data_IF_865276292577
#
_entry.id   IF_865276292577
#
_cell.length_a   1.000
_cell.length_b   1.000
_cell.length_c   1.000
_cell.angle_alpha   90.00
_cell.angle_beta   90.00
_cell.angle_gamma   90.00
#
_symmetry.space_group_name_H-M   'P 1'
#
loop_
_entity.id
_entity.type
_entity.pdbx_description
1 polymer ?
#
# COMPACT_ATOMS: atom_id res chain seq x y z
N UNK A 1 -28.38 -17.93 34.55
CA UNK A 1 -28.00 -17.59 33.36
C UNK A 1 -26.24 -17.84 33.76
N UNK A 2 -25.66 -19.07 33.20
CA UNK A 2 -24.59 -19.07 32.80
C UNK A 2 -24.20 -18.17 31.71
N UNK A 3 -23.02 -17.33 31.39
CA UNK A 3 -22.56 -17.08 30.52
C UNK A 3 -21.13 -17.86 29.94
N UNK A 4 -21.50 -18.58 28.67
CA UNK A 4 -20.54 -18.85 28.24
C UNK A 4 -19.64 -17.92 27.20
N UNK A 5 -18.68 -17.12 28.00
CA UNK A 5 -18.07 -16.67 26.48
C UNK A 5 -16.82 -17.92 26.49
N UNK A 6 -17.12 -18.82 25.37
CA UNK A 6 -15.88 -19.57 24.92
C UNK A 6 -15.35 -18.57 23.79
N UNK A 7 -14.05 -18.38 24.59
CA UNK A 7 -13.40 -17.44 23.72
C UNK A 7 -12.40 -19.05 23.05
N UNK A 8 -13.44 -18.39 21.73
CA UNK A 8 -12.42 -19.30 20.52
C UNK A 8 -11.01 -19.09 20.77
N UNK A 9 -10.39 -19.94 20.92
CA UNK A 9 -8.73 -20.02 21.11
C UNK A 9 -8.05 -19.45 19.84
N UNK A 10 -7.06 -18.98 19.94
CA UNK A 10 -6.07 -18.96 18.41
C UNK A 10 -5.96 -19.97 17.62
N UNK A 11 -5.92 -21.33 18.39
CA UNK A 11 -5.47 -22.80 17.50
C UNK A 11 -7.19 -22.78 16.79
N UNK A 12 -8.08 -22.93 17.28
CA UNK A 12 -9.14 -23.00 16.53
C UNK A 12 -9.46 -22.28 15.14
N UNK A 13 -9.16 -21.02 15.52
CA UNK A 13 -9.01 -19.72 14.21
C UNK A 13 -8.24 -20.37 13.35
N UNK A 14 -7.13 -21.11 13.75
CA UNK A 14 -5.88 -21.53 12.64
C UNK A 14 -6.36 -22.90 12.04
N UNK A 15 -7.11 -23.67 13.06
CA UNK A 15 -7.78 -24.95 12.45
C UNK A 15 -8.80 -24.21 11.10
N UNK A 16 -9.68 -23.29 11.90
CA UNK A 16 -10.76 -22.98 10.47
C UNK A 16 -9.78 -22.44 9.22
N UNK A 17 -8.86 -21.58 9.56
CA UNK A 17 -8.47 -20.87 8.36
C UNK A 17 -7.70 -21.96 7.04
N UNK A 18 -7.04 -23.05 7.77
CA UNK A 18 -6.67 -24.67 7.35
C UNK A 18 -7.68 -25.37 6.85
N UNK A 19 -8.96 -25.36 7.13
CA UNK A 19 -10.33 -26.09 6.83
C UNK A 19 -10.87 -25.23 5.63
N UNK A 20 -10.77 -24.10 5.71
CA UNK A 20 -11.30 -23.18 5.11
C UNK A 20 -10.53 -22.60 3.41
N UNK A 21 -9.43 -23.70 3.55
CA UNK A 21 -8.75 -23.68 1.88
C UNK A 21 -7.97 -23.04 1.58
N UNK A 22 -7.74 -21.50 2.41
CA UNK A 22 -6.75 -20.62 2.23
C UNK A 22 -5.34 -20.72 2.41
N UNK A 23 -5.36 -21.83 0.86
CA UNK A 23 -4.02 -21.48 0.38
C UNK A 23 -2.95 -20.71 0.36
N UNK A 24 -1.92 -20.99 0.91
CA UNK A 24 -0.68 -20.16 1.18
C UNK A 24 0.26 -19.57 -0.28
N UNK A 25 -0.13 -20.15 -1.46
CA UNK A 25 -0.07 -20.13 -2.86
C UNK A 25 -1.28 -19.33 -3.58
N UNK A 26 -1.04 -18.12 -4.33
CA UNK A 26 -2.10 -17.40 -5.04
C UNK A 26 -1.24 -17.97 -6.45
N UNK A 27 -2.03 -18.53 -7.06
CA UNK A 27 -1.89 -19.14 -8.41
C UNK A 27 -1.38 -18.25 -9.61
N UNK A 28 -2.95 -17.51 -9.45
CA UNK A 28 -3.07 -15.60 -10.33
C UNK A 28 -1.91 -14.72 -9.74
N UNK A 29 -0.73 -15.39 -8.35
CA UNK A 29 -0.23 -14.32 -8.32
C UNK A 29 1.10 -14.70 -8.89
N UNK A 30 1.26 -15.76 -9.08
CA UNK A 30 2.37 -16.37 -9.22
C UNK A 30 2.16 -16.19 -11.60
N UNK A 31 1.49 -16.75 -11.96
CA UNK A 31 0.82 -16.65 -13.10
C UNK A 31 1.39 -14.77 -13.72
N UNK A 32 0.48 -14.03 -13.11
CA UNK A 32 0.84 -12.12 -13.25
C UNK A 32 2.23 -12.24 -12.70
N UNK A 33 3.13 -12.64 -11.90
CA UNK A 33 4.46 -12.35 -11.66
C UNK A 33 5.20 -13.29 -13.20
N UNK A 34 4.96 -13.88 -13.57
CA UNK A 34 5.62 -14.39 -14.12
C UNK A 34 5.55 -13.81 -15.99
N UNK A 35 4.26 -13.22 -16.30
CA UNK A 35 4.13 -12.74 -17.16
C UNK A 35 4.45 -11.23 -17.02
N UNK A 36 4.78 -10.28 -16.03
CA UNK A 36 5.98 -9.23 -15.58
C UNK A 36 7.18 -9.73 -15.95
N UNK A 37 7.93 -10.84 -15.13
CA UNK A 37 9.25 -11.40 -15.23
C UNK A 37 9.46 -11.39 -16.96
N UNK A 38 8.87 -11.94 -17.81
CA UNK A 38 8.77 -12.00 -19.22
C UNK A 38 8.74 -10.78 -20.00
N UNK A 39 8.01 -9.70 -19.74
CA UNK A 39 7.70 -8.93 -20.10
C UNK A 39 9.01 -7.37 -19.66
N UNK A 40 9.52 -7.59 -18.79
CA UNK A 40 10.08 -7.09 -17.54
C UNK A 40 11.81 -7.19 -18.52
N UNK A 41 12.05 -8.86 -18.77
CA UNK A 41 12.79 -8.93 -19.58
C UNK A 41 13.55 -8.20 -20.66
N UNK A 42 12.12 -8.21 -21.68
CA UNK A 42 11.98 -8.12 -22.78
C UNK A 42 12.14 -6.74 -23.31
N UNK A 43 11.77 -5.47 -22.39
CA UNK A 43 11.86 -4.28 -22.11
C UNK A 43 13.25 -4.05 -21.91
N UNK A 44 13.92 -4.88 -20.35
CA UNK A 44 15.43 -4.38 -20.11
C UNK A 44 15.86 -5.05 -21.20
N UNK A 45 16.12 -6.25 -21.54
CA UNK A 45 16.57 -6.47 -23.11
C UNK A 45 16.82 -5.88 -24.86
N UNK A 46 15.67 -4.97 -24.76
CA UNK A 46 15.79 -4.25 -25.83
C UNK A 46 16.43 -3.04 -25.35
N UNK A 47 16.50 -2.19 -24.14
CA UNK A 47 16.63 -1.05 -23.85
C UNK A 47 18.87 -1.36 -24.23
N UNK A 48 19.24 -2.62 -23.55
CA UNK A 48 20.65 -3.68 -23.89
C UNK A 48 20.91 -3.39 -25.01
N UNK A 49 20.28 -3.77 -25.79
CA UNK A 49 20.54 -4.30 -27.33
C UNK A 49 20.51 -2.73 -27.85
N UNK A 50 19.47 -1.91 -27.57
CA UNK A 50 19.73 -0.12 -28.12
C UNK A 50 20.57 0.28 -27.77
N UNK A 51 21.18 0.33 -26.31
CA UNK A 51 22.31 1.20 -26.09
C UNK A 51 23.41 0.09 -26.62
N UNK A 52 23.72 -0.94 -26.53
CA UNK A 52 25.21 -1.58 -27.38
C UNK A 52 25.12 -1.13 -29.06
N UNK A 53 24.44 -1.30 -29.55
CA UNK A 53 24.21 -0.57 -30.94
C UNK A 53 24.63 0.89 -31.14
N UNK A 54 24.25 1.66 -29.64
CA UNK A 54 24.47 3.09 -29.69
C UNK A 54 25.76 3.49 -29.23
N UNK A 55 26.49 2.72 -28.37
CA UNK A 55 27.90 2.84 -28.19
C UNK A 55 28.73 1.97 -29.05
N UNK A 56 28.36 1.39 -30.43
CA UNK A 56 28.86 0.61 -31.59
C UNK A 56 29.56 -0.58 -30.98
N UNK A 57 29.36 -0.92 -29.37
CA UNK A 57 29.61 -2.26 -29.21
C UNK A 57 29.69 -3.18 -30.16
N UNK A 58 28.84 -3.15 -31.24
CA UNK A 58 28.47 -4.17 -32.29
C UNK A 58 29.46 -4.53 -33.55
N UNK A 59 30.50 -3.57 -33.30
CA UNK A 59 31.73 -3.55 -34.34
C UNK A 59 32.96 -3.97 -33.64
N UNK A 60 32.74 -3.45 -32.18
CA UNK A 60 33.95 -4.25 -31.09
C UNK A 60 33.81 -5.05 -31.13
N UNK A 61 32.61 -5.65 -31.52
CA UNK A 61 32.58 -7.46 -30.75
C UNK A 61 33.38 -8.62 -31.77
N UNK A 62 33.68 -7.66 -33.24
CA UNK A 62 34.79 -8.29 -34.37
C UNK A 62 36.07 -8.26 -33.72
N UNK A 63 36.53 -7.65 -33.04
CA UNK A 63 38.34 -7.15 -32.72
C UNK A 63 38.34 -7.46 -31.26
N UNK A 64 37.63 -7.50 -30.02
CA UNK A 64 38.11 -7.73 -28.96
C UNK A 64 37.54 -9.48 -28.84
N UNK A 65 38.81 -9.91 -28.02
CA UNK A 65 38.80 -11.18 -27.45
C UNK A 65 37.57 -11.73 -27.13
N UNK A 66 36.88 -13.18 -27.53
CA UNK A 66 35.92 -13.60 -26.90
C UNK A 66 35.69 -14.15 -26.09
N UNK A 67 36.45 -14.10 -24.94
CA UNK A 67 36.75 -14.60 -23.79
C UNK A 67 35.77 -13.21 -22.71
N UNK A 68 36.85 -12.20 -22.80
CA UNK A 68 36.35 -10.89 -22.14
C UNK A 68 34.97 -10.73 -22.45
N UNK A 69 34.80 -10.58 -23.57
CA UNK A 69 33.13 -10.08 -23.82
C UNK A 69 32.21 -10.64 -23.69
N UNK A 70 32.57 -12.60 -23.96
CA UNK A 70 31.78 -13.39 -23.32
C UNK A 70 31.17 -13.33 -21.16
N UNK A 71 32.49 -13.00 -21.04
CA UNK A 71 31.79 -12.40 -19.19
C UNK A 71 31.05 -11.40 -19.14
N UNK A 72 31.61 -10.04 -19.59
CA UNK A 72 30.97 -8.85 -19.72
C UNK A 72 29.37 -8.56 -20.14
N UNK A 73 29.02 -9.42 -21.74
CA UNK A 73 28.02 -9.66 -22.33
C UNK A 73 27.01 -10.64 -21.05
N UNK A 74 27.65 -11.73 -20.52
CA UNK A 74 26.87 -12.77 -19.80
C UNK A 74 26.37 -12.02 -18.39
N UNK A 75 27.51 -11.60 -17.60
CA UNK A 75 27.10 -10.28 -16.30
C UNK A 75 25.94 -9.69 -16.57
N UNK A 76 25.87 -8.49 -17.73
CA UNK A 76 24.68 -8.04 -18.17
C UNK A 76 23.49 -8.81 -18.31
N UNK A 77 23.70 -9.94 -18.95
CA UNK A 77 22.11 -10.92 -19.47
C UNK A 77 21.84 -11.26 -17.86
N UNK A 78 23.04 -11.70 -16.86
CA UNK A 78 22.56 -12.22 -15.72
C UNK A 78 21.69 -11.08 -14.79
N UNK A 79 22.11 -9.84 -14.91
CA UNK A 79 21.54 -8.72 -14.49
C UNK A 79 20.62 -8.20 -14.66
N UNK A 80 20.04 -8.35 -15.93
CA UNK A 80 18.69 -8.40 -16.94
C UNK A 80 17.93 -9.00 -16.26
N UNK A 81 18.06 -10.54 -16.27
CA UNK A 81 17.58 -11.50 -15.86
C UNK A 81 17.09 -11.40 -14.01
N UNK A 82 18.37 -11.42 -13.41
CA UNK A 82 18.01 -10.68 -12.03
C UNK A 82 17.26 -9.87 -11.33
N UNK A 83 17.38 -8.94 -12.54
CA UNK A 83 16.11 -7.63 -12.19
C UNK A 83 14.79 -7.81 -12.47
N UNK A 84 14.19 -8.67 -13.30
CA UNK A 84 13.18 -9.11 -14.43
C UNK A 84 12.82 -9.79 -13.70
N UNK A 85 13.46 -11.24 -13.38
CA UNK A 85 12.49 -12.14 -11.94
C UNK A 85 12.57 -11.51 -10.59
N UNK A 86 13.32 -10.89 -10.26
CA UNK A 86 13.01 -9.71 -8.85
C UNK A 86 11.54 -9.22 -9.10
N UNK A 87 11.37 -8.60 -10.41
CA UNK A 87 10.11 -8.00 -10.36
C UNK A 87 8.86 -8.77 -11.04
N UNK A 88 9.10 -10.12 -11.63
CA UNK A 88 7.91 -10.80 -11.49
C UNK A 88 7.42 -11.42 -9.87
N UNK A 89 8.62 -11.97 -9.06
CA UNK A 89 8.57 -12.08 -7.68
C UNK A 89 7.86 -11.38 -7.21
N UNK A 90 8.44 -9.82 -6.98
CA UNK A 90 7.47 -8.81 -6.37
C UNK A 90 6.33 -8.63 -6.32
N UNK A 91 5.90 -8.70 -7.15
CA UNK A 91 4.24 -8.98 -8.19
C UNK A 91 3.61 -10.23 -7.49
N UNK A 92 4.03 -11.40 -7.77
CA UNK A 92 3.47 -12.85 -6.78
C UNK A 92 3.72 -12.16 -5.63
N UNK A 93 4.78 -11.87 -5.05
CA UNK A 93 4.85 -11.59 -3.37
C UNK A 93 3.79 -10.81 -2.65
N UNK A 94 3.34 -9.73 -3.67
CA UNK A 94 1.70 -8.55 -3.30
C UNK A 94 1.06 -9.83 -3.18
N UNK A 95 0.76 -10.58 -3.84
CA UNK A 95 -0.70 -11.10 -4.30
C UNK A 95 -0.63 -12.50 -3.02
N UNK A 96 0.49 -12.65 -2.29
CA UNK A 96 1.05 -13.41 -1.29
C UNK A 96 0.37 -13.29 -0.11
N UNK A 97 -0.55 -14.35 0.67
CA UNK A 97 -0.79 -14.39 2.10
C UNK A 97 0.20 -14.89 2.82
N UNK A 98 1.34 -14.33 3.23
CA UNK A 98 2.41 -15.03 3.89
C UNK A 98 3.54 -15.98 3.54
N UNK A 99 3.66 -15.91 2.69
CA UNK A 99 4.51 -16.60 1.60
C UNK A 99 5.35 -16.14 0.12
N UNK A 100 5.93 -15.07 0.36
CA UNK A 100 5.98 -14.33 -0.29
C UNK A 100 7.35 -15.20 -1.05
N UNK A 101 8.36 -15.44 -0.54
CA UNK A 101 9.30 -16.79 -0.67
C UNK A 101 8.78 -17.57 -2.00
N UNK A 102 7.64 -18.35 -1.24
CA UNK A 102 7.32 -19.61 -1.71
C UNK A 102 6.54 -19.50 -3.14
N UNK A 103 5.74 -17.89 -3.48
CA UNK A 103 5.02 -17.42 -4.88
C UNK A 103 6.37 -16.50 -5.16
N UNK A 104 7.39 -16.63 -5.03
CA UNK A 104 8.42 -15.55 -5.86
C UNK A 104 9.06 -17.24 -6.52
N UNK A 105 8.92 -17.66 -5.77
CA UNK A 105 10.08 -19.70 -6.43
C UNK A 105 8.72 -20.66 -7.45
N UNK A 106 7.85 -20.37 -7.19
CA UNK A 106 6.74 -20.78 -8.40
C UNK A 106 6.82 -19.88 -9.46
N UNK A 107 6.88 -18.10 -9.29
CA UNK A 107 7.16 -17.94 -10.50
C UNK A 107 8.49 -18.40 -11.17
N UNK A 108 9.73 -18.71 -10.46
CA UNK A 108 10.49 -19.29 -11.32
C UNK A 108 10.23 -20.62 -11.78
N UNK A 109 9.65 -21.38 -10.83
CA UNK A 109 9.16 -22.92 -11.52
C UNK A 109 8.35 -22.85 -12.82
N UNK A 110 7.01 -22.03 -12.71
CA UNK A 110 6.30 -21.62 -14.21
C UNK A 110 6.48 -20.79 -14.91
N UNK A 111 8.03 -20.14 -14.93
CA UNK A 111 8.85 -19.93 -16.03
C UNK A 111 9.59 -20.65 -16.61
N UNK A 112 10.38 -21.81 -15.80
CA UNK A 112 10.85 -22.64 -16.34
C UNK A 112 9.53 -23.56 -17.19
N UNK A 113 8.65 -24.22 -16.79
CA UNK A 113 7.55 -25.19 -17.16
C UNK A 113 6.93 -24.59 -18.66
N UNK A 114 6.78 -23.21 -19.07
CA UNK A 114 6.37 -22.44 -19.73
C UNK A 114 7.41 -21.97 -21.36
N UNK A 115 8.84 -22.08 -20.59
CA UNK A 115 9.83 -22.37 -21.47
C UNK A 115 10.13 -23.92 -22.15
N UNK A 116 10.01 -24.54 -21.15
CA UNK A 116 10.06 -26.23 -21.84
C UNK A 116 8.72 -26.45 -22.41
N UNK A 117 7.33 -25.90 -21.99
CA UNK A 117 6.24 -26.25 -22.64
C UNK A 117 6.65 -25.25 -24.18
N UNK A 118 6.79 -24.30 -24.41
CA UNK A 118 7.10 -23.53 -25.46
C UNK A 118 8.19 -24.26 -26.26
N UNK A 119 9.25 -25.03 -25.85
CA UNK A 119 10.04 -25.24 -26.90
C UNK A 119 9.54 -26.38 -27.17
N UNK A 120 8.74 -27.38 -26.70
CA UNK A 120 8.12 -28.57 -26.84
C UNK A 120 6.95 -28.53 -28.14
N UNK A 121 6.33 -27.54 -28.31
CA UNK A 121 5.25 -26.52 -28.57
C UNK A 121 6.27 -26.22 -30.19
N UNK A 122 7.40 -25.32 -30.22
CA UNK A 122 7.80 -25.34 -31.12
C UNK A 122 8.94 -26.44 -31.74
N UNK A 123 8.42 -27.35 -31.17
CA UNK A 123 9.59 -28.86 -31.85
C UNK A 123 8.27 -29.37 -32.79
N UNK A 124 7.30 -29.51 -31.85
CA UNK A 124 5.99 -29.98 -32.76
C UNK A 124 5.67 -29.47 -34.29
N UNK A 125 5.99 -28.55 -34.02
CA UNK A 125 5.25 -27.33 -35.43
C UNK A 125 6.55 -27.20 -36.55
N UNK A 126 7.59 -27.17 -35.50
CA UNK A 126 9.12 -27.08 -36.74
C UNK A 126 9.35 -28.36 -36.87
N UNK A 127 9.61 -28.94 -38.18
CA UNK A 127 10.04 -30.32 -38.92
C UNK A 127 10.96 -30.68 -38.23
N UNK A 128 11.11 -31.98 -37.09
CA UNK A 128 12.10 -31.96 -36.38
C UNK A 128 13.40 -32.41 -35.96
N UNK A 129 13.57 -32.16 -37.60
CA UNK A 129 14.96 -32.60 -37.57
C UNK A 129 16.00 -31.06 -37.31
N UNK A 130 15.15 -29.55 -37.44
CA UNK A 130 15.81 -28.60 -36.55
C UNK A 130 15.85 -28.35 -35.44
N UNK A 131 14.98 -29.12 -34.78
CA UNK A 131 15.14 -29.10 -33.33
C UNK A 131 16.19 -29.78 -32.75
N UNK A 132 16.35 -30.64 -33.26
CA UNK A 132 17.63 -32.05 -32.73
C UNK A 132 18.99 -31.52 -33.03
N UNK A 133 19.19 -30.57 -33.98
CA UNK A 133 20.57 -30.18 -33.89
C UNK A 133 20.80 -29.11 -33.28
N UNK A 134 19.62 -28.17 -32.48
CA UNK A 134 20.07 -27.23 -31.75
C UNK A 134 20.77 -27.96 -30.69
N UNK A 135 19.69 -28.78 -30.13
CA UNK A 135 20.34 -29.44 -28.82
C UNK A 135 21.30 -30.15 -28.39
N UNK A 136 22.14 -30.52 -29.56
CA UNK A 136 23.28 -31.30 -29.45
C UNK A 136 24.60 -30.28 -29.32
N UNK A 137 24.04 -28.95 -29.29
CA UNK A 137 25.46 -28.29 -29.19
C UNK A 137 25.55 -27.62 -27.65
N UNK A 138 24.89 -28.54 -27.01
CA UNK A 138 24.84 -27.47 -25.30
C UNK A 138 25.78 -27.66 -24.40
N UNK A 139 26.98 -28.18 -25.54
CA UNK A 139 28.01 -28.33 -24.77
C UNK A 139 28.56 -28.50 -23.30
N UNK A 140 28.20 -28.97 -22.84
CA UNK A 140 28.55 -29.31 -21.53
C UNK A 140 29.97 -29.25 -20.90
N UNK A 141 30.79 -28.52 -20.22
CA UNK A 141 32.27 -28.16 -20.13
C UNK A 141 32.52 -29.20 -19.01
N UNK A 142 33.53 -30.30 -19.84
CA UNK A 142 34.29 -31.63 -18.73
C UNK A 142 34.94 -30.97 -18.02
N UNK A 143 35.93 -30.14 -18.69
CA UNK A 143 37.33 -29.90 -17.74
C UNK A 143 37.18 -28.44 -17.58
N UNK A 144 38.21 -28.90 -16.04
CA UNK A 144 38.64 -27.96 -15.25
C UNK A 144 39.44 -26.59 -16.09
N UNK A 145 39.34 -26.37 -17.10
CA UNK A 145 39.43 -25.11 -18.14
C UNK A 145 38.47 -24.64 -18.63
N UNK A 146 37.70 -25.33 -18.85
CA UNK A 146 36.01 -25.12 -19.22
C UNK A 146 35.14 -24.11 -17.86
N UNK A 147 35.30 -24.61 -16.72
CA UNK A 147 34.77 -24.27 -15.44
C UNK A 147 35.67 -22.97 -15.50
N UNK A 148 36.92 -22.18 -16.25
CA UNK A 148 37.34 -21.31 -15.54
C UNK A 148 36.91 -20.12 -17.07
N UNK A 149 35.75 -20.67 -18.03
CA UNK A 149 35.97 -20.12 -19.16
C UNK A 149 34.58 -18.86 -18.46
N UNK A 150 34.88 -17.99 -19.18
CA UNK A 150 33.34 -16.63 -19.14
C UNK A 150 32.48 -17.46 -19.32
N UNK A 151 32.32 -18.03 -20.48
CA UNK A 151 30.80 -18.41 -20.76
C UNK A 151 30.52 -19.46 -19.99
N UNK A 152 30.95 -20.04 -19.15
CA UNK A 152 30.72 -20.87 -17.45
C UNK A 152 30.08 -19.85 -16.65
N UNK A 153 31.06 -19.38 -16.11
CA UNK A 153 30.91 -18.34 -15.15
C UNK A 153 29.34 -16.97 -15.79
N UNK A 154 29.45 -16.41 -16.78
CA UNK A 154 28.35 -16.09 -17.25
C UNK A 154 27.23 -17.16 -17.26
N UNK A 155 26.81 -18.24 -17.44
CA UNK A 155 25.92 -19.03 -17.09
C UNK A 155 25.34 -19.16 -16.09
N UNK A 156 26.33 -19.77 -15.19
CA UNK A 156 26.09 -19.62 -13.78
C UNK A 156 25.34 -18.87 -13.22
N UNK A 157 25.86 -17.33 -13.07
CA UNK A 157 25.49 -16.63 -12.54
C UNK A 157 24.29 -15.66 -13.38
N UNK A 158 23.70 -16.66 -14.61
CA UNK A 158 22.66 -16.46 -14.57
C UNK A 158 20.97 -17.66 -14.31
N UNK A 159 21.90 -18.31 -13.85
CA UNK A 159 20.94 -19.40 -13.29
C UNK A 159 20.88 -19.04 -12.16
N UNK A 160 21.61 -18.45 -11.28
CA UNK A 160 21.66 -18.09 -9.95
C UNK A 160 20.63 -16.65 -10.00
N UNK A 161 20.94 -16.08 -10.73
CA UNK A 161 19.81 -15.06 -10.85
C UNK A 161 18.39 -15.23 -11.46
N UNK A 162 17.94 -16.09 -12.01
CA UNK A 162 16.69 -16.47 -12.68
C UNK A 162 16.16 -17.21 -10.81
N UNK A 163 16.83 -17.67 -10.29
CA UNK A 163 16.08 -18.73 -9.03
C UNK A 163 16.11 -17.61 -7.94
N UNK A 164 17.64 -16.77 -7.92
CA UNK A 164 17.68 -15.50 -6.56
C UNK A 164 16.53 -14.38 -6.78
N UNK A 165 16.42 -13.96 -7.64
CA UNK A 165 15.93 -12.99 -7.78
C UNK A 165 13.63 -12.72 -7.67
N UNK A 166 13.66 -14.20 -8.41
CA UNK A 166 12.08 -14.02 -7.76
C UNK A 166 11.81 -14.49 -6.14
N UNK A 167 12.70 -15.13 -5.64
CA UNK A 167 12.76 -15.24 -4.31
C UNK A 167 12.61 -14.23 -3.67
N UNK A 168 13.94 -13.36 -3.57
CA UNK A 168 13.73 -11.98 -3.33
C UNK A 168 13.06 -10.99 -3.84
N UNK A 169 12.34 -10.94 -4.64
CA UNK A 169 11.46 -9.87 -5.00
C UNK A 169 10.38 -10.48 -4.17
N UNK A 170 9.55 -11.78 -4.29
CA UNK A 170 8.21 -12.33 -3.44
C UNK A 170 8.73 -11.78 -1.45
N UNK A 171 9.71 -12.01 -1.27
CA UNK A 171 9.94 -11.59 0.02
C UNK A 171 9.62 -9.80 0.23
N UNK A 172 10.01 -9.61 -0.67
CA UNK A 172 10.28 -7.88 -0.83
C UNK A 172 8.96 -7.27 -0.73
N UNK A 173 8.07 -8.02 -1.66
CA UNK A 173 6.30 -7.69 -2.07
C UNK A 173 5.62 -8.02 -0.53
N UNK A 174 6.54 -9.09 -0.29
CA UNK A 174 5.22 -9.28 1.31
C UNK A 174 5.34 -8.41 2.53
N UNK A 175 7.12 -7.55 2.81
CA UNK A 175 7.35 -7.02 3.22
C UNK A 175 6.80 -6.26 3.71
N UNK A 176 6.40 -5.02 2.26
CA UNK A 176 5.66 -3.83 2.13
C UNK A 176 4.57 -4.18 2.94
N UNK A 177 3.43 -5.11 2.43
CA UNK A 177 2.56 -5.15 2.96
C UNK A 177 2.74 -5.48 4.61
N UNK A 178 3.16 -6.27 4.75
CA UNK A 178 3.63 -5.91 6.86
C UNK A 178 3.56 -5.29 7.28
N UNK A 179 4.55 -4.36 6.80
CA UNK A 179 5.08 -3.09 7.12
C UNK A 179 3.18 -2.01 7.40
N UNK A 180 2.54 -2.11 5.99
CA UNK A 180 1.51 -1.30 6.53
C UNK A 180 0.43 -2.12 7.50
N UNK A 181 0.40 -2.88 7.17
CA UNK A 181 -0.53 -4.28 8.29
C UNK A 181 0.05 -3.88 9.64
N UNK A 182 1.07 -4.21 10.35
CA UNK A 182 1.85 -3.73 11.47
C UNK A 182 1.63 -2.30 11.61
N UNK A 183 1.64 -1.30 10.60
CA UNK A 183 1.16 0.32 11.04
C UNK A 183 0.29 0.14 11.79
N UNK A 184 -1.24 0.04 10.62
CA UNK A 184 -2.53 -0.53 11.03
C UNK A 184 -3.42 -1.01 12.27
N UNK A 185 -2.39 -2.12 12.66
CA UNK A 185 -3.06 -2.58 13.90
C UNK A 185 -1.66 -2.22 15.39
N UNK A 186 -0.95 -1.15 14.69
CA UNK A 186 -0.75 -0.57 16.13
C UNK A 186 -1.12 0.27 17.09
N UNK A 187 -1.71 -0.24 18.18
CA UNK A 187 -2.83 0.37 18.82
C UNK A 187 -2.66 2.32 19.49
N UNK A 188 -1.21 2.67 18.97
CA UNK A 188 -1.02 3.94 19.57
C UNK A 188 -1.28 4.89 18.31
N UNK A 189 -1.17 4.00 16.79
CA UNK A 189 -1.86 4.46 15.55
C UNK A 189 -2.61 4.45 14.67
N UNK A 190 -4.09 4.81 15.09
CA UNK A 190 -5.32 4.52 15.12
C UNK A 190 -6.54 5.05 15.45
N UNK A 191 -8.18 4.90 15.16
CA UNK A 191 -9.09 5.43 15.85
C UNK A 191 -9.16 5.23 17.37
N UNK A 192 -8.60 3.73 17.67
CA UNK A 192 -8.79 3.26 18.56
C UNK A 192 -7.64 3.64 19.72
N UNK A 193 -6.34 4.13 19.14
CA UNK A 193 -5.30 4.73 19.85
C UNK A 193 -5.66 6.24 20.27
N UNK A 194 -6.62 6.77 19.31
CA UNK A 194 -6.89 8.72 19.60
C UNK A 194 -8.16 8.31 20.75
N UNK A 195 -9.16 7.42 20.87
CA UNK A 195 -9.80 7.72 21.90
C UNK A 195 -9.32 7.12 23.25
N UNK A 196 -8.00 6.08 22.81
CA UNK A 196 -7.66 5.77 24.47
C UNK A 196 -7.16 7.06 24.76
N UNK A 197 -5.76 8.22 24.32
CA UNK A 197 -5.57 9.31 24.22
C UNK A 197 -6.42 10.50 24.61
N UNK A 198 -7.69 10.45 24.06
CA UNK A 198 -8.64 10.83 24.52
C UNK A 198 -9.39 10.71 25.86
N UNK A 199 -9.36 9.65 26.18
CA UNK A 199 -9.74 8.72 27.82
C UNK A 199 -8.37 9.26 28.48
N UNK A 200 -7.30 9.28 28.39
CA UNK A 200 -6.38 9.47 29.14
C UNK A 200 -6.34 11.40 29.44
N UNK A 201 -6.14 11.88 28.81
CA UNK A 201 -6.46 12.82 28.89
C UNK A 201 -8.06 13.68 29.74
N UNK A 202 -9.24 12.88 29.53
CA UNK A 202 -10.38 13.29 30.44
C UNK A 202 -10.00 12.86 31.97
N UNK A 203 -9.08 11.54 31.77
CA UNK A 203 -8.98 11.25 32.98
C UNK A 203 -7.81 12.34 33.95
N UNK A 204 -6.90 12.86 33.53
CA UNK A 204 -5.83 13.77 33.87
C UNK A 204 -6.31 15.01 34.26
N UNK A 205 -7.78 15.92 33.29
CA UNK A 205 -8.40 16.70 33.16
C UNK A 205 -9.64 16.61 34.44
N UNK A 206 -9.87 15.64 35.18
CA UNK A 206 -10.73 15.20 36.13
C UNK A 206 -9.59 15.37 37.42
N UNK A 207 -8.42 14.42 37.31
CA UNK A 207 -7.49 14.79 38.72
C UNK A 207 -7.40 15.88 39.02
N UNK A 208 -7.17 16.70 38.02
CA UNK A 208 -6.11 18.20 38.00
C UNK A 208 -7.54 19.09 38.65
N UNK A 209 -8.61 18.75 38.42
CA UNK A 209 -10.55 19.53 39.03
C UNK A 209 -10.01 19.13 40.35
N UNK A 210 -9.83 17.32 40.67
CA UNK A 210 -10.05 17.12 41.87
C UNK A 210 -8.61 17.93 42.78
N UNK A 211 -7.78 18.10 42.04
CA UNK A 211 -7.06 18.81 43.01
C UNK A 211 -7.11 20.05 43.49
N UNK A 212 -7.82 20.93 42.25
CA UNK A 212 -7.40 22.39 42.31
C UNK A 212 -9.06 22.54 43.40
N UNK A 213 -10.09 21.69 43.48
CA UNK A 213 -11.02 21.70 44.17
C UNK A 213 -11.14 21.10 45.82
N UNK A 214 -10.01 20.67 45.99
CA UNK A 214 -9.46 20.50 47.19
C UNK A 214 -8.74 21.55 47.79
N UNK A 215 -7.75 22.19 46.77
CA UNK A 215 -7.11 23.05 47.46
C UNK A 215 -7.88 24.79 47.96
N UNK A 216 -9.34 24.55 47.37
CA UNK A 216 -10.01 25.81 47.16
C UNK A 216 -10.50 25.43 48.46
N UNK A 217 -11.14 23.84 49.01
CA UNK A 217 -11.58 23.48 50.29
C UNK A 217 -10.62 24.14 51.45
N UNK A 218 -9.38 23.90 51.32
CA UNK A 218 -8.42 23.55 51.74
C UNK A 218 -7.80 25.09 52.69
N UNK A 219 -8.53 26.17 51.41
CA UNK A 219 -8.10 27.33 51.75
C UNK A 219 -8.01 28.52 52.62
N UNK A 220 -7.38 28.91 53.87
CA UNK A 220 -8.08 29.45 54.90
C UNK A 220 -8.39 30.69 54.83
N UNK A 221 -9.62 31.58 55.53
CA UNK A 221 -10.48 32.25 55.76
C UNK A 221 -9.45 33.26 55.45
N UNK A 222 -9.90 34.27 54.63
CA UNK A 222 -9.26 35.65 54.99
C UNK A 222 -9.39 35.94 55.97
N UNK A 223 -7.80 36.65 56.30
CA UNK A 223 -7.66 36.85 57.99
C UNK A 223 -9.03 38.25 58.27
N UNK A 224 -10.19 38.17 59.11
CA UNK A 224 -11.07 38.84 59.30
C UNK A 224 -10.41 40.61 59.28
N UNK A 225 -11.09 41.40 58.40
CA UNK A 225 -10.48 42.63 58.16
C UNK A 225 -11.22 43.15 59.59
N UNK A 226 -9.99 44.81 59.92
CA UNK A 226 -10.18 45.23 60.55
C UNK A 226 -12.03 45.90 61.12
N UNK A 227 -12.41 45.91 62.00
CA UNK A 227 -13.69 46.87 61.51
C UNK A 227 -12.87 48.11 61.80
N UNK A 228 -13.48 49.03 60.19
CA UNK A 228 -13.09 50.25 60.54
C UNK A 228 -14.21 51.35 61.73
N UNK A 229 -13.62 51.18 62.85
CA UNK A 229 -14.66 52.00 63.71
C UNK A 229 -15.55 52.92 62.75
N UNK A 230 -16.60 52.53 63.16
CA UNK A 230 -18.04 53.51 62.56
C UNK A 230 -18.17 54.70 63.34
N UNK A 231 -17.64 55.98 62.82
CA UNK A 231 -17.26 56.66 63.26
C UNK A 231 -18.77 57.69 63.08
N UNK A 232 -20.00 57.91 64.09
CA UNK A 232 -20.92 58.83 64.26
C UNK A 232 -21.37 59.71 63.19
N UNK A 233 -22.42 59.84 62.42
CA UNK A 233 -23.25 60.38 61.09
C UNK A 233 -22.94 61.92 61.66
N UNK A 234 -22.27 62.55 60.86
CA UNK A 234 -22.63 64.20 60.58
C UNK A 234 -23.97 64.40 59.31
N UNK A 235 -25.24 64.28 59.95
CA UNK A 235 -26.37 64.72 58.92
C UNK A 235 -26.32 66.03 58.51
N UNK A 236 -26.37 66.00 57.13
CA UNK A 236 -26.31 67.41 56.92
C UNK A 236 -27.52 66.94 55.39
N UNK A 237 -28.81 67.38 55.51
CA UNK A 237 -29.73 67.23 54.34
C UNK A 237 -29.28 68.42 53.57
N UNK A 238 -29.57 68.37 52.11
CA UNK A 238 -29.82 69.25 51.84
C UNK A 238 -30.68 68.86 50.21
N UNK A 239 -32.29 68.98 49.67
CA UNK A 239 -32.32 69.52 48.76
C UNK A 239 -32.35 68.52 47.07
N UNK A 240 -33.65 68.10 47.21
CA UNK A 240 -34.31 67.68 45.41
C UNK A 240 -33.79 68.91 44.70
N UNK A 241 -33.91 68.05 43.19
CA UNK A 241 -33.54 69.33 42.41
C UNK A 241 -33.80 68.53 41.23
N UNK A 242 -35.09 68.17 40.49
CA UNK A 242 -35.53 67.75 39.31
C UNK A 242 -34.52 68.87 37.72
N UNK A 243 -33.90 68.74 36.94
CA UNK A 243 -34.35 68.73 35.48
C UNK A 243 -33.47 67.32 34.91
N UNK A 244 -33.78 67.63 33.66
CA UNK A 244 -33.91 67.55 32.41
C UNK A 244 -32.65 67.29 31.33
N UNK A 245 -32.25 66.45 30.55
CA UNK A 245 -32.30 66.57 29.37
C UNK A 245 -30.59 66.79 28.58
N UNK A 246 -30.11 65.69 27.81
CA UNK A 246 -30.04 65.78 25.89
C UNK A 246 -28.18 66.62 25.85
N UNK A 247 -27.76 66.05 25.35
CA UNK A 247 -27.57 65.29 24.07
C UNK A 247 -25.99 64.54 23.79
N UNK A 248 -25.62 63.57 23.17
CA UNK A 248 -25.17 62.89 21.92
C UNK A 248 -24.21 63.91 21.27
N UNK A 249 -22.75 63.46 20.93
CA UNK A 249 -21.65 63.07 19.89
C UNK A 249 -20.11 63.06 20.39
N UNK A 250 -19.57 63.10 19.07
CA UNK A 250 -19.56 61.34 18.18
C UNK A 250 -18.05 61.19 18.79
N UNK A 251 -17.69 59.75 17.93
CA UNK A 251 -16.63 59.44 17.38
C UNK A 251 -15.05 59.59 16.91
N UNK A 252 -14.51 59.20 17.79
CA UNK A 252 -13.06 59.52 16.80
C UNK A 252 -12.16 57.91 17.03
N UNK A 253 -11.45 57.50 15.87
CA UNK A 253 -11.14 56.48 15.35
C UNK A 253 -9.22 56.99 15.32
N UNK A 254 -8.57 56.52 15.52
CA UNK A 254 -7.35 56.65 14.58
C UNK A 254 -6.40 55.34 14.77
N UNK A 255 -6.38 54.66 13.58
CA UNK A 255 -5.43 53.98 13.06
C UNK A 255 -4.25 53.36 13.31
N UNK A 256 -3.66 53.08 13.55
CA UNK A 256 -1.91 52.20 13.08
C UNK A 256 -1.45 51.57 14.32
N UNK A 257 -1.29 50.36 13.67
CA UNK A 257 -0.30 49.24 14.58
C UNK A 257 -0.12 47.62 14.04
N UNK A 258 0.49 47.07 12.45
CA UNK A 258 0.52 45.47 12.47
C UNK A 258 0.93 45.10 13.52
N UNK A 259 0.87 44.03 13.68
CA UNK A 259 1.72 43.16 13.62
C UNK A 259 1.23 41.55 13.20
N UNK A 260 2.14 40.74 12.06
CA UNK A 260 1.72 39.71 11.74
C UNK A 260 1.70 38.18 12.51
N UNK A 261 0.46 37.43 12.37
CA UNK A 261 1.21 35.95 12.55
C UNK A 261 -0.15 35.29 12.02
N UNK A 262 1.18 34.63 10.90
CA UNK A 262 0.68 33.62 9.81
C UNK A 262 -0.56 32.42 10.50
N UNK A 263 -1.81 32.16 9.79
CA UNK A 263 -2.62 31.16 10.04
C UNK A 263 -2.45 30.63 9.06
N UNK A 264 -2.17 29.53 8.42
CA UNK A 264 -2.24 28.07 7.56
C UNK A 264 -3.13 28.18 7.17
N UNK A 265 -3.94 28.31 6.24
CA UNK A 265 -5.28 27.71 5.42
C UNK A 265 -5.21 26.13 5.11
N UNK A 266 -5.38 25.24 5.59
CA UNK A 266 -6.16 24.22 5.29
C UNK A 266 -7.21 24.22 3.75
N UNK A 267 -6.98 23.52 2.77
CA UNK A 267 -8.49 23.34 2.28
C UNK A 267 -9.86 23.05 2.53
N UNK A 268 -9.70 21.90 3.41
CA UNK A 268 -10.55 21.13 3.20
C UNK A 268 -11.53 20.67 4.59
N UNK A 269 -11.09 21.98 5.47
CA UNK A 269 -12.42 21.82 6.25
C UNK A 269 -13.98 21.94 6.15
N UNK A 270 -14.01 22.57 5.55
CA UNK A 270 -15.57 23.31 5.32
C UNK A 270 -16.51 22.76 4.28
N UNK A 271 -16.26 21.65 3.94
CA UNK A 271 -17.10 20.58 3.08
C UNK A 271 -18.19 19.92 3.73
N UNK A 272 -18.83 20.11 4.60
CA UNK A 272 -19.35 18.52 5.10
C UNK A 272 -20.74 19.60 6.08
N UNK A 273 -20.75 20.84 5.91
CA UNK A 273 -21.96 21.36 7.09
C UNK A 273 -22.60 21.76 6.33
N UNK A 274 -23.09 21.48 4.49
CA UNK A 274 -24.35 22.13 3.69
C UNK A 274 -24.78 20.78 3.35
N UNK A 275 -24.64 19.60 3.40
CA UNK A 275 -25.58 18.23 3.11
C UNK A 275 -26.98 18.10 3.80
N UNK A 276 -28.04 17.76 2.84
CA UNK A 276 -29.47 18.27 3.43
C UNK A 276 -29.51 16.71 3.18
N UNK A 277 -30.59 16.39 4.29
CA UNK A 277 -31.15 15.21 5.02
C UNK A 277 -31.69 14.40 4.28
N UNK A 278 -30.91 12.83 3.71
CA UNK A 278 -31.27 11.77 2.52
C UNK A 278 -32.64 11.35 3.43
N UNK A 279 -33.83 12.04 3.17
CA UNK A 279 -34.99 11.13 3.41
C UNK A 279 -34.73 9.46 2.94
N UNK A 280 -35.86 8.72 3.40
CA UNK A 280 -36.07 7.16 2.82
C UNK A 280 -36.52 6.96 1.59
N UNK A 281 -35.97 6.07 1.01
CA UNK A 281 -36.05 6.08 -0.46
C UNK A 281 -37.41 5.08 -0.47
N UNK A 282 -38.33 5.58 -0.94
CA UNK A 282 -39.77 4.74 -1.38
C UNK A 282 -39.14 4.09 -2.72
N UNK A 283 -40.13 2.80 -2.67
CA UNK A 283 -40.37 1.91 -4.08
C UNK A 283 -41.13 2.23 -4.85
N UNK A 284 -41.07 2.76 -5.54
CA UNK A 284 -42.55 2.60 -6.66
C UNK A 284 -42.04 2.01 -7.75
N UNK A 285 -42.51 0.98 -8.07
CA UNK A 285 -42.68 0.01 -9.35
C UNK A 285 -43.19 0.89 -10.83
N UNK A 286 -43.37 0.80 -11.87
CA UNK A 286 -43.60 1.52 -13.05
C UNK A 286 -42.71 0.28 -14.23
N UNK A 287 -44.26 -0.14 -14.62
CA UNK A 287 -44.10 -1.25 -15.63
C UNK A 287 -43.63 -0.54 -17.24
N UNK A 288 -43.46 -1.93 -17.97
CA UNK A 288 -42.78 -1.17 -19.80
C UNK A 288 -43.81 -0.77 -20.56
N UNK A 289 -43.20 0.09 -21.60
CA UNK A 289 -43.85 0.43 -22.73
C UNK A 289 -42.68 1.22 -23.57
N UNK A 290 -42.71 1.08 -25.19
CA UNK A 290 -43.37 0.16 -26.30
C UNK A 290 -42.38 0.77 -27.11
N UNK A 291 -42.40 -0.15 -28.18
CA UNK A 291 -41.52 0.22 -29.39
C UNK A 291 -40.94 -0.22 -30.05
N UNK A 292 -41.11 -1.19 -31.49
CA UNK A 292 -40.34 -1.70 -31.76
C UNK A 292 -40.36 -2.91 -32.76
N UNK A 293 -41.32 -3.31 -33.87
CA UNK A 293 -42.05 -4.69 -33.84
C UNK A 293 -41.46 -5.86 -34.80
N UNK A 294 -41.00 -6.79 -34.62
CA UNK A 294 -41.83 -8.48 -34.80
C UNK A 294 -40.76 -8.94 -36.16
N UNK A 295 -40.39 -9.72 -36.17
CA UNK A 295 -40.28 -11.15 -38.01
C UNK A 295 -38.68 -11.37 -37.56
N UNK A 296 -38.18 -12.17 -37.92
CA UNK A 296 -39.20 -13.24 -38.05
C UNK A 296 -38.47 -15.08 -37.53
N UNK A 297 -39.30 -15.65 -36.96
CA UNK A 297 -39.39 -17.63 -37.22
C UNK A 297 -37.80 -18.52 -37.36
N UNK A 298 -38.00 -19.20 -36.20
CA UNK A 298 -37.43 -20.93 -36.73
C UNK A 298 -36.68 -21.57 -37.66
N UNK A 299 -35.87 -22.25 -37.24
CA UNK A 299 -36.75 -23.83 -37.22
C UNK A 299 -35.34 -24.67 -36.55
N UNK A 300 -35.31 -25.42 -35.73
CA UNK A 300 -34.60 -26.39 -34.95
C UNK A 300 -34.91 -28.20 -35.32
N UNK A 301 -33.37 -28.61 -36.00
CA UNK A 301 -33.59 -29.52 -36.48
C UNK A 301 -32.57 -30.66 -35.70
N UNK A 302 -33.41 -31.65 -35.27
CA UNK A 302 -32.45 -33.25 -34.56
C UNK A 302 -32.17 -34.03 -35.54
N UNK A 303 -30.91 -34.70 -35.36
CA UNK A 303 -30.23 -36.05 -36.33
C UNK A 303 -31.29 -36.75 -36.23
N UNK A 304 -31.45 -37.71 -37.25
CA UNK A 304 -31.48 -39.30 -36.97
C UNK A 304 -30.71 -40.18 -36.58
N UNK A 305 -31.61 -41.28 -36.10
CA UNK A 305 -30.76 -42.77 -35.50
C UNK A 305 -29.25 -43.49 -36.78
#
# INVERSE_FOLDING_TARGET
MRRTNAAESGSDRVALAKDAGMGRISLFGVLAGTLVAYGAFLVLASVVAAVSNAVGISDKVATLNWEELGVTAGLIVAAVLLLSYLFGGYVAGRMARRAGALNGFLVFVLGVLIVVGVSVLVNLVADGDAAVRNFRSVGIPTSGKEWGNAGTVAGIASLLAIIVGPILGGILGERWHAKLVHRALDPTVGAEGRHRKEAEKHQRDADERHDDAQARAFRPAPPARPEAYRQPEEATQRHQGTSEAVPVAPAEEPDGGRQSAWSGNRPWANAERDAPPVGPRERQGGAPGDGGPDVTRRTRTRPPR
#
